data_IF_834974368301
#
_entry.id   IF_834974368301
#
_cell.length_a   1.000
_cell.length_b   1.000
_cell.length_c   1.000
_cell.angle_alpha   90.00
_cell.angle_beta   90.00
_cell.angle_gamma   90.00
#
_symmetry.space_group_name_H-M   'P 1'
#
loop_
_entity.id
_entity.type
_entity.pdbx_description
1 polymer ?
#
# COMPACT_ATOMS: atom_id res chain seq x y z
N UNK A 1 -3.52 6.28 -4.57
CA UNK A 1 -3.79 7.43 -3.69
C UNK A 1 -3.78 7.01 -1.86
N UNK A 2 -2.63 8.13 -1.60
CA UNK A 2 -2.54 7.98 -0.31
C UNK A 2 -3.01 8.86 0.61
N UNK A 3 -3.44 8.75 1.63
CA UNK A 3 -4.49 9.85 2.39
C UNK A 3 -3.91 9.62 3.70
N UNK A 4 -2.88 10.65 4.63
CA UNK A 4 -2.73 10.07 6.06
C UNK A 4 -3.05 11.48 7.11
N UNK A 5 -4.25 11.18 8.06
CA UNK A 5 -4.46 12.01 8.71
C UNK A 5 -3.81 12.53 10.00
N UNK A 6 -3.32 13.30 10.79
CA UNK A 6 -2.76 13.26 11.76
C UNK A 6 -3.53 13.50 13.36
N UNK A 7 -2.67 13.26 13.86
CA UNK A 7 -2.97 13.23 15.60
C UNK A 7 -3.63 14.92 15.77
N UNK A 8 -4.47 15.10 17.03
CA UNK A 8 -4.20 16.55 17.47
C UNK A 8 -3.61 16.59 18.49
N UNK A 9 -2.52 15.26 19.08
CA UNK A 9 -1.44 15.54 19.91
C UNK A 9 -0.46 15.64 19.06
N UNK A 10 0.79 15.94 19.93
CA UNK A 10 1.87 15.95 19.46
C UNK A 10 2.70 17.04 17.94
N UNK A 11 1.51 18.11 18.55
CA UNK A 11 1.57 18.99 17.13
C UNK A 11 2.70 20.37 17.91
N UNK A 12 4.10 20.29 17.04
CA UNK A 12 4.72 21.54 17.46
C UNK A 12 4.35 22.72 17.86
N UNK A 13 4.91 23.19 18.42
CA UNK A 13 4.27 24.63 18.93
C UNK A 13 4.79 25.67 18.03
N UNK A 14 5.63 25.62 17.19
CA UNK A 14 6.26 26.40 15.93
C UNK A 14 5.62 25.95 14.76
N UNK A 15 4.90 25.20 14.72
CA UNK A 15 4.16 24.06 13.74
C UNK A 15 3.20 25.40 12.62
N UNK A 16 4.13 26.10 11.40
CA UNK A 16 3.41 26.69 10.76
C UNK A 16 2.49 26.16 9.53
N UNK A 17 2.65 25.15 9.59
CA UNK A 17 0.95 24.21 8.62
C UNK A 17 -0.20 24.51 9.31
N UNK A 18 -1.34 24.84 7.68
CA UNK A 18 -2.20 24.69 8.55
C UNK A 18 -2.98 24.28 9.23
N UNK A 19 -3.79 24.71 9.99
CA UNK A 19 -4.92 23.46 11.09
C UNK A 19 -5.81 23.82 11.04
N UNK A 20 -7.05 22.94 11.08
CA UNK A 20 -8.35 22.45 10.16
C UNK A 20 -9.19 21.90 11.84
N UNK A 21 -9.99 22.11 12.07
CA UNK A 21 -11.40 21.85 13.23
C UNK A 21 -11.64 20.18 12.14
N UNK A 22 -11.31 18.69 13.15
CA UNK A 22 -11.87 17.57 12.83
C UNK A 22 -13.46 17.81 13.16
N UNK A 23 -14.11 16.55 12.99
CA UNK A 23 -15.49 16.67 13.32
C UNK A 23 -15.81 16.54 14.47
N UNK A 24 -14.71 16.24 15.63
CA UNK A 24 -14.92 15.99 17.12
C UNK A 24 -14.69 17.44 17.60
N UNK A 25 -14.18 18.54 16.99
CA UNK A 25 -13.96 20.11 17.47
C UNK A 25 -12.22 19.57 18.00
N UNK A 26 -11.53 19.12 17.49
CA UNK A 26 -10.46 19.07 17.32
C UNK A 26 -9.22 19.91 16.81
N UNK A 27 -8.85 20.93 17.22
CA UNK A 27 -8.00 21.28 15.90
C UNK A 27 -6.69 20.63 15.98
N UNK A 28 -6.53 20.18 14.50
CA UNK A 28 -5.73 18.77 13.97
C UNK A 28 -4.63 19.28 12.37
N UNK A 29 -3.48 19.05 12.75
CA UNK A 29 -2.92 19.72 11.08
C UNK A 29 -3.68 19.12 10.11
N UNK A 30 -3.90 19.35 8.97
CA UNK A 30 -4.54 19.47 7.82
C UNK A 30 -3.64 18.24 7.15
N UNK A 31 -4.71 17.57 6.77
CA UNK A 31 -4.19 16.08 6.30
C UNK A 31 -3.83 15.89 4.86
N UNK A 32 -2.54 15.01 4.78
CA UNK A 32 -1.46 15.18 3.63
C UNK A 32 -2.84 13.82 2.71
N UNK A 33 -2.44 14.10 1.07
CA UNK A 33 -2.87 13.48 0.42
C UNK A 33 -2.04 13.55 -0.84
N UNK A 34 -2.45 12.04 -1.53
CA UNK A 34 -1.51 12.25 -3.16
C UNK A 34 -1.35 11.00 -3.48
N UNK A 35 -0.69 11.01 -5.09
CA UNK A 35 -1.31 10.48 -5.90
C UNK A 35 -0.15 10.06 -6.70
N UNK A 36 0.53 8.22 -7.13
CA UNK A 36 1.47 8.01 -7.67
C UNK A 36 1.21 7.10 -8.81
N UNK A 37 1.55 7.15 -9.60
CA UNK A 37 1.47 5.76 -10.87
C UNK A 37 2.67 4.88 -10.98
N UNK A 38 2.12 3.44 -11.06
CA UNK A 38 2.78 2.43 -11.51
C UNK A 38 3.14 2.56 -12.57
N UNK A 39 2.81 3.02 -13.73
CA UNK A 39 3.34 3.03 -14.85
C UNK A 39 2.68 2.00 -15.45
N UNK A 40 2.30 0.63 -14.67
CA UNK A 40 1.35 -0.28 -15.58
C UNK A 40 0.94 -1.11 -14.82
N UNK A 41 -0.41 -1.86 -15.08
CA UNK A 41 -1.14 -2.26 -14.02
C UNK A 41 -0.68 -3.48 -12.99
N UNK A 42 -0.74 -3.39 -12.45
CA UNK A 42 -0.07 -4.81 -11.08
C UNK A 42 -0.68 -4.88 -9.67
N UNK A 43 -0.53 -6.32 -9.41
CA UNK A 43 -0.95 -6.71 -8.86
C UNK A 43 -0.13 -7.20 -7.22
N UNK A 44 1.44 -6.43 -7.87
CA UNK A 44 2.56 -7.32 -7.14
C UNK A 44 3.04 -5.77 -6.10
N UNK A 45 2.85 -6.59 -4.39
CA UNK A 45 3.04 -5.92 -3.75
C UNK A 45 4.42 -5.49 -3.43
N UNK A 46 5.42 -6.36 -4.31
CA UNK A 46 7.06 -5.57 -4.70
C UNK A 46 7.06 -4.18 -5.36
N UNK A 47 5.74 -4.23 -6.27
CA UNK A 47 5.92 -2.84 -6.83
C UNK A 47 5.12 -1.74 -6.39
N UNK A 48 3.96 -2.02 -5.67
CA UNK A 48 3.20 -1.23 -4.69
C UNK A 48 3.77 -0.55 -3.81
N UNK A 49 4.08 -1.60 -3.21
CA UNK A 49 4.75 -1.17 -1.32
C UNK A 49 5.88 0.55 -1.49
N UNK A 50 6.91 -0.49 -2.58
CA UNK A 50 8.24 0.95 -2.83
C UNK A 50 7.15 1.80 -3.39
N UNK A 51 6.86 1.79 -3.84
CA UNK A 51 6.28 3.46 -4.94
C UNK A 51 4.98 4.14 -3.72
N UNK A 52 4.09 3.34 -2.71
CA UNK A 52 3.37 4.08 -1.53
C UNK A 52 4.43 4.28 -0.37
N UNK A 53 5.48 3.55 -0.16
CA UNK A 53 6.87 4.36 0.70
C UNK A 53 7.33 5.65 0.17
N UNK A 54 7.25 5.64 -0.82
CA UNK A 54 8.38 6.83 -1.63
C UNK A 54 7.03 8.10 -1.50
N UNK A 55 5.82 7.80 -2.00
CA UNK A 55 4.72 8.64 -1.78
C UNK A 55 4.37 9.01 -0.31
N UNK A 56 4.36 8.20 0.67
CA UNK A 56 4.67 8.62 2.31
C UNK A 56 5.26 9.16 2.49
N UNK A 57 6.60 9.49 2.11
CA UNK A 57 7.87 9.62 2.52
C UNK A 57 8.04 11.81 1.33
N UNK A 58 7.21 11.86 0.66
CA UNK A 58 7.31 12.71 0.18
C UNK A 58 6.49 13.84 0.98
N UNK A 59 5.00 13.70 0.88
CA UNK A 59 3.75 14.04 1.50
C UNK A 59 3.85 14.27 3.16
N UNK A 60 4.20 13.32 3.75
CA UNK A 60 4.36 13.28 4.95
C UNK A 60 4.85 14.29 5.58
N UNK A 61 4.63 14.92 6.86
CA UNK A 61 5.50 15.82 7.65
C UNK A 61 5.68 14.86 8.66
N UNK A 62 7.04 14.35 9.05
CA UNK A 62 7.75 13.36 10.13
C UNK A 62 7.69 13.94 11.43
N UNK A 63 7.82 15.39 11.75
CA UNK A 63 6.96 15.66 12.69
C UNK A 63 5.46 16.22 13.46
N UNK A 64 5.12 15.47 12.63
CA UNK A 64 3.47 15.11 12.75
C UNK A 64 3.12 13.37 13.26
N UNK A 65 2.28 13.32 14.20
CA UNK A 65 2.07 12.14 14.88
C UNK A 65 0.70 11.48 13.81
N UNK A 66 0.78 10.60 13.57
CA UNK A 66 -0.16 9.63 12.22
C UNK A 66 -1.26 9.22 13.24
N UNK A 67 -2.27 9.41 13.09
CA UNK A 67 -3.88 8.90 13.64
C UNK A 67 -4.23 7.83 12.73
N UNK A 68 -4.36 7.76 11.70
CA UNK A 68 -5.34 7.17 10.55
C UNK A 68 -4.25 7.71 8.77
N UNK A 69 -4.44 6.27 8.29
CA UNK A 69 -3.74 6.12 7.05
C UNK A 69 -5.17 5.60 5.96
N UNK A 70 -5.05 5.90 4.69
CA UNK A 70 -6.20 5.17 3.97
C UNK A 70 -4.99 4.79 2.51
N UNK A 71 -4.77 4.08 1.91
CA UNK A 71 -4.46 3.80 0.49
C UNK A 71 -5.94 3.05 -0.21
N UNK A 72 -5.30 3.65 -1.39
CA UNK A 72 -6.68 3.41 -2.79
C UNK A 72 -5.92 2.86 -3.53
N UNK A 73 -6.16 1.72 -4.59
CA UNK A 73 -5.80 1.60 -5.63
C UNK A 73 -7.21 2.50 -6.80
N UNK A 74 -6.30 3.37 -7.22
CA UNK A 74 -7.74 3.47 -8.57
C UNK A 74 -7.28 3.11 -9.95
N UNK A 75 -8.22 3.02 -11.30
CA UNK A 75 -8.32 2.45 -12.16
C UNK A 75 -7.77 1.05 -12.37
N UNK A 76 -8.96 0.38 -11.21
CA UNK A 76 -8.70 -1.29 -11.00
C UNK A 76 -9.12 -2.01 -12.20
N UNK A 77 -8.66 -2.85 -12.80
CA UNK A 77 -9.44 -3.79 -14.00
C UNK A 77 -9.22 -5.30 -13.79
N UNK A 78 -9.73 -6.19 -14.48
CA UNK A 78 -9.39 -7.52 -14.30
C UNK A 78 -8.43 -8.06 -14.98
N UNK A 79 -7.70 -9.08 -14.35
CA UNK A 79 -6.33 -9.43 -15.04
C UNK A 79 -6.49 -10.22 -15.88
N UNK A 80 -7.50 -10.57 -16.88
CA UNK A 80 -8.01 -10.61 -18.19
C UNK A 80 -8.27 -9.70 -19.31
N UNK A 81 -8.54 -8.37 -18.51
CA UNK A 81 -8.74 -7.50 -19.51
C UNK A 81 -7.33 -6.16 -19.78
N UNK A 82 -6.19 -7.00 -18.81
CA UNK A 82 -5.40 -5.96 -19.03
C UNK A 82 -4.83 -5.84 -19.98
N UNK A 83 -4.54 -4.80 -20.97
CA UNK A 83 -3.78 -4.38 -22.61
C UNK A 83 -2.07 -5.33 -22.51
N UNK A 84 -2.41 -6.71 -23.50
CA UNK A 84 -1.05 -7.19 -23.80
C UNK A 84 0.03 -6.83 -23.97
N UNK A 85 -0.42 -5.63 -25.13
CA UNK A 85 0.67 -4.44 -26.21
C UNK A 85 0.75 -2.89 -25.30
N UNK A 86 1.14 -2.77 -23.87
CA UNK A 86 1.65 -1.38 -24.37
C UNK A 86 2.77 -1.32 -25.32
N UNK A 87 2.69 -0.46 -26.59
CA UNK A 87 3.59 -0.19 -27.57
C UNK A 87 4.90 0.30 -26.82
N UNK A 88 5.58 -0.24 -26.60
CA UNK A 88 7.41 0.01 -25.94
C UNK A 88 7.83 0.72 -27.14
N UNK A 89 7.94 2.07 -27.13
CA UNK A 89 8.76 2.62 -28.31
C UNK A 89 10.58 2.18 -28.27
N UNK A 90 11.01 1.03 -28.93
CA UNK A 90 12.09 0.48 -28.99
C UNK A 90 13.10 1.92 -29.44
N UNK A 91 14.25 2.05 -27.99
CA UNK A 91 14.90 2.75 -28.04
C UNK A 91 16.64 2.43 -28.97
N UNK A 92 17.04 3.34 -29.99
CA UNK A 92 18.32 2.54 -30.58
C UNK A 92 19.24 2.12 -29.94
N UNK A 93 19.56 2.26 -28.46
CA UNK A 93 20.60 2.07 -27.65
C UNK A 93 20.29 0.82 -26.18
N UNK A 94 19.34 0.25 -26.86
CA UNK A 94 18.81 -0.50 -26.26
C UNK A 94 19.05 -2.31 -26.70
N UNK A 95 19.95 -2.79 -25.87
CA UNK A 95 20.10 -4.13 -26.41
C UNK A 95 18.72 -5.07 -25.99
N UNK A 96 18.24 -5.69 -27.17
CA UNK A 96 16.89 -6.29 -27.38
C UNK A 96 17.12 -7.57 -26.29
N UNK A 97 18.01 -8.54 -26.18
CA UNK A 97 18.77 -9.86 -25.80
C UNK A 97 18.25 -9.01 -24.31
N UNK A 98 19.17 -8.23 -23.93
CA UNK A 98 19.29 -8.03 -21.80
C UNK A 98 17.78 -7.29 -21.51
N UNK A 99 17.03 -7.10 -22.73
CA UNK A 99 15.54 -6.38 -21.97
C UNK A 99 14.72 -7.80 -22.32
N UNK A 100 14.95 -8.70 -22.82
CA UNK A 100 14.38 -10.01 -22.87
C UNK A 100 14.26 -10.66 -21.82
N UNK A 101 15.43 -10.82 -21.57
CA UNK A 101 15.44 -11.58 -20.16
C UNK A 101 15.66 -11.00 -18.28
N UNK A 102 15.66 -9.21 -18.50
CA UNK A 102 15.07 -8.81 -17.51
C UNK A 102 13.66 -8.90 -17.32
N UNK A 103 13.20 -8.82 -18.65
CA UNK A 103 11.40 -9.17 -18.79
C UNK A 103 11.19 -10.59 -18.19
N UNK A 104 12.16 -11.64 -18.86
CA UNK A 104 11.50 -12.99 -17.94
C UNK A 104 11.88 -12.89 -16.86
N UNK A 105 12.99 -12.94 -16.30
CA UNK A 105 13.16 -12.76 -14.53
C UNK A 105 11.70 -11.72 -13.95
N UNK A 106 11.52 -10.50 -14.00
CA UNK A 106 10.59 -10.21 -13.86
C UNK A 106 9.05 -10.83 -13.66
N UNK A 107 8.64 -11.24 -14.97
CA UNK A 107 7.16 -12.23 -14.77
C UNK A 107 7.49 -13.43 -14.30
N UNK A 108 9.18 -14.50 -14.29
CA UNK A 108 9.25 -15.23 -13.10
C UNK A 108 8.82 -14.85 -12.01
N UNK A 109 9.66 -13.68 -11.47
CA UNK A 109 9.64 -13.21 -9.74
C UNK A 109 7.43 -12.81 -9.57
N UNK A 110 7.38 -12.40 -10.73
CA UNK A 110 5.82 -11.86 -10.09
C UNK A 110 4.73 -12.92 -9.97
N UNK A 111 5.26 -13.99 -11.03
CA UNK A 111 4.08 -15.26 -10.88
C UNK A 111 4.79 -16.61 -9.83
N UNK A 112 5.77 -15.94 -9.12
CA UNK A 112 6.10 -16.78 -7.90
C UNK A 112 5.58 -16.09 -6.75
N UNK A 113 5.38 -14.84 -7.12
CA UNK A 113 4.80 -13.43 -5.40
C UNK A 113 3.06 -14.05 -5.63
N UNK A 114 2.42 -13.98 -6.83
CA UNK A 114 1.25 -14.43 -7.03
C UNK A 114 1.05 -15.93 -6.23
N UNK A 115 1.64 -16.56 -6.85
CA UNK A 115 1.17 -17.88 -6.31
C UNK A 115 1.03 -18.69 -4.46
N UNK A 116 2.59 -17.58 -4.04
CA UNK A 116 2.93 -17.10 -2.65
C UNK A 116 1.52 -16.64 -1.86
N UNK A 117 0.82 -15.52 -2.65
CA UNK A 117 -0.33 -14.76 -2.10
C UNK A 117 -1.72 -15.68 -2.30
N UNK A 118 -1.68 -16.38 -3.79
CA UNK A 118 -2.50 -17.47 -3.41
C UNK A 118 -3.03 -18.62 -2.37
N UNK A 119 -1.26 -18.77 -2.44
CA UNK A 119 -1.43 -20.10 -0.61
C UNK A 119 -1.75 -19.71 0.15
N UNK A 120 -1.34 -17.95 0.61
CA UNK A 120 -1.65 -17.35 1.69
C UNK A 120 -3.20 -17.22 2.17
N UNK A 121 -4.16 -16.90 0.78
CA UNK A 121 -5.25 -16.52 0.94
C UNK A 121 -6.07 -18.21 0.98
N UNK A 122 -5.23 -19.15 0.56
CA UNK A 122 -6.31 -20.64 0.47
C UNK A 122 -6.20 -21.08 2.22
N UNK A 123 -4.85 -20.95 2.55
CA UNK A 123 -4.26 -21.13 4.12
C UNK A 123 -5.85 -20.59 5.02
N UNK A 124 -5.45 -19.11 4.74
CA UNK A 124 -6.53 -18.13 5.83
C UNK A 124 -7.90 -18.56 5.49
N UNK A 125 -8.37 -19.10 4.49
CA UNK A 125 -9.75 -19.33 4.12
C UNK A 125 -10.20 -20.94 4.74
N UNK A 126 -9.52 -21.73 4.76
CA UNK A 126 -9.21 -22.99 5.43
C UNK A 126 -9.15 -23.31 7.14
N UNK A 127 -7.93 -22.23 7.50
CA UNK A 127 -8.15 -22.45 8.49
C UNK A 127 -7.82 -20.61 9.53
N UNK A 128 -8.52 -19.82 9.14
CA UNK A 128 -9.16 -18.53 9.38
C UNK A 128 -8.18 -17.15 9.28
N UNK A 129 -8.11 -16.17 9.56
CA UNK A 129 -7.43 -15.03 9.22
C UNK A 129 -6.30 -14.84 9.75
N UNK A 130 -6.27 -15.61 10.87
CA UNK A 130 -5.17 -16.09 11.81
C UNK A 130 -3.78 -16.91 11.55
N UNK A 131 -4.16 -17.45 10.55
CA UNK A 131 -3.60 -19.43 10.15
C UNK A 131 -1.84 -18.61 9.99
N UNK A 132 -1.87 -17.28 9.16
CA UNK A 132 -0.93 -16.67 8.67
C UNK A 132 -0.51 -14.74 9.39
N UNK A 133 0.50 -15.07 10.06
CA UNK A 133 0.65 -13.49 11.00
C UNK A 133 2.17 -13.00 10.15
N UNK A 134 2.18 -12.00 10.18
CA UNK A 134 3.69 -11.18 10.23
C UNK A 134 3.85 -11.23 10.74
N UNK A 135 5.47 -10.63 11.34
CA UNK A 135 6.08 -10.76 12.67
C UNK A 135 5.58 -9.18 13.46
N UNK A 136 4.98 -8.70 12.66
CA UNK A 136 4.80 -6.89 12.57
C UNK A 136 3.36 -6.98 13.31
N UNK A 137 2.39 -8.00 13.41
CA UNK A 137 1.57 -8.27 13.88
C UNK A 137 1.35 -8.51 15.66
N UNK A 138 2.49 -8.99 15.69
CA UNK A 138 2.82 -9.63 17.42
C UNK A 138 3.66 -8.07 18.01
N UNK A 139 3.69 -7.22 17.45
CA UNK A 139 3.92 -6.24 18.21
C UNK A 139 3.26 -5.35 19.52
N UNK A 140 3.97 -4.51 20.39
CA UNK A 140 3.23 -4.10 21.16
C UNK A 140 2.17 -3.01 20.51
N UNK A 141 0.82 -3.01 20.80
CA UNK A 141 0.02 -1.93 20.28
C UNK A 141 -0.65 -2.52 19.12
N UNK A 142 -0.29 -3.75 18.28
CA UNK A 142 -0.83 -4.33 16.87
C UNK A 142 -1.99 -4.98 17.90
N UNK A 143 -3.12 -4.52 16.21
CA UNK A 143 -4.63 -5.12 17.22
C UNK A 143 -5.06 -5.90 15.82
N UNK A 144 -3.92 -6.52 14.85
CA UNK A 144 -4.55 -7.59 13.97
C UNK A 144 -4.68 -8.40 14.19
N UNK A 145 -4.75 -9.36 15.30
CA UNK A 145 -4.75 -10.88 15.78
C UNK A 145 -6.44 -10.23 16.14
N UNK A 146 -6.71 -9.74 17.37
CA UNK A 146 -8.04 -9.00 17.73
C UNK A 146 -9.19 -8.62 16.87
N UNK A 147 -8.38 -8.13 15.76
CA UNK A 147 -9.55 -7.43 14.33
C UNK A 147 -9.83 -9.06 14.06
N UNK A 148 -8.80 -9.68 13.47
CA UNK A 148 -9.55 -11.23 12.68
C UNK A 148 -10.32 -11.74 13.18
N UNK A 149 -10.91 -11.43 14.65
CA UNK A 149 -11.11 -12.36 15.63
C UNK A 149 -12.80 -11.74 15.85
N UNK A 150 -12.87 -10.49 15.01
CA UNK A 150 -13.94 -9.90 15.20
C UNK A 150 -14.89 -9.77 13.64
N UNK A 151 -16.40 -10.46 13.60
CA UNK A 151 -17.39 -10.13 13.13
C UNK A 151 -17.92 -8.84 12.94
N UNK A 152 -18.19 -7.95 12.01
CA UNK A 152 -18.90 -6.73 11.64
C UNK A 152 -18.56 -5.79 13.40
N UNK A 153 -17.33 -5.99 13.51
CA UNK A 153 -16.92 -5.14 14.96
C UNK A 153 -17.42 -5.66 16.25
N UNK A 154 -17.68 -6.66 16.44
CA UNK A 154 -18.25 -7.38 17.68
C UNK A 154 -17.51 -8.38 17.56
N UNK A 155 -17.06 -9.13 18.95
CA UNK A 155 -15.74 -10.45 18.85
C UNK A 155 -17.03 -11.56 19.01
N UNK A 156 -16.40 -12.17 17.89
CA UNK A 156 -16.92 -13.12 18.06
C UNK A 156 -16.93 -14.33 18.93
#
# INVERSE_FOLDING_TARGET
MLTVGYDYTGIPEDYAGTLEQNHYGKTVPQMAHGSTNLGRFTASARTMVPAVVRLYEEIVDKRLLVRRMYVVANHVIREQDVPRDTCMQLDLFTDPAEQAERRAAQQQAEQQEKSLQKTILAMQQRYGKNAVLKGMNLQEGATAIARNGQVGGHRA
#
